data_IF_124496636932
#
_entry.id   IF_124496636932
#
_cell.length_a   1.000
_cell.length_b   1.000
_cell.length_c   1.000
_cell.angle_alpha   90.00
_cell.angle_beta   90.00
_cell.angle_gamma   90.00
#
_symmetry.space_group_name_H-M   'P 1'
#
loop_
_entity.id
_entity.type
_entity.pdbx_description
1 polymer ?
#
# COMPACT_ATOMS: atom_id res chain seq x y z
N UNK A 1 42.37 20.31 -11.82
CA UNK A 1 42.80 21.37 -11.41
C UNK A 1 42.02 21.56 -9.55
N UNK A 2 42.66 21.15 -9.14
CA UNK A 2 41.68 20.58 -7.58
C UNK A 2 41.93 22.85 -7.24
N UNK A 3 39.76 22.50 -6.49
CA UNK A 3 39.11 23.82 -6.37
C UNK A 3 39.85 23.99 -4.90
N UNK A 4 40.76 25.14 -5.37
CA UNK A 4 41.61 25.24 -3.21
C UNK A 4 40.65 26.01 -2.44
N UNK A 5 40.51 25.45 -1.04
CA UNK A 5 39.70 26.12 -0.35
C UNK A 5 40.39 27.17 0.54
N UNK A 6 40.26 28.64 0.04
CA UNK A 6 40.87 29.23 0.97
C UNK A 6 40.32 30.21 2.11
N UNK A 7 38.96 30.27 2.15
CA UNK A 7 38.39 30.65 3.36
C UNK A 7 37.54 29.76 4.25
N UNK A 8 37.22 30.21 5.19
CA UNK A 8 36.60 29.54 6.03
C UNK A 8 34.83 29.45 5.56
N UNK A 9 34.41 30.61 4.58
CA UNK A 9 32.90 30.41 3.62
C UNK A 9 32.96 29.33 2.89
N UNK A 10 34.33 29.49 2.11
CA UNK A 10 34.18 28.23 1.09
C UNK A 10 34.25 26.70 1.74
N UNK A 11 34.98 26.97 2.52
CA UNK A 11 34.89 25.38 3.40
C UNK A 11 33.83 24.69 3.70
N UNK A 12 32.78 26.06 4.63
CA UNK A 12 31.34 25.68 5.14
C UNK A 12 30.67 25.25 3.60
N UNK A 13 30.45 26.44 2.88
CA UNK A 13 29.45 25.85 1.63
C UNK A 13 29.99 24.80 0.79
N UNK A 14 31.28 24.38 0.67
CA UNK A 14 31.79 23.21 0.17
C UNK A 14 30.67 22.01 1.45
N UNK A 15 30.98 21.83 2.03
CA UNK A 15 30.34 20.75 3.30
C UNK A 15 29.04 20.67 3.33
N UNK A 16 28.41 22.04 2.86
CA UNK A 16 26.74 21.79 2.92
C UNK A 16 26.09 21.59 1.46
N UNK A 17 27.28 21.57 0.61
CA UNK A 17 27.24 21.47 -0.70
C UNK A 17 27.25 19.85 -0.93
N UNK A 18 28.07 19.30 -0.26
CA UNK A 18 28.15 17.30 0.04
C UNK A 18 27.23 16.98 0.53
N UNK A 19 26.88 17.65 1.48
CA UNK A 19 25.88 17.05 2.69
C UNK A 19 24.26 17.08 1.99
N UNK A 20 23.98 18.23 1.12
CA UNK A 20 22.94 18.02 -0.03
C UNK A 20 22.96 16.79 -0.40
N UNK A 21 24.32 16.60 -1.42
CA UNK A 21 23.93 15.61 -2.64
C UNK A 21 24.12 14.61 -1.96
N UNK A 22 24.89 14.24 -0.41
CA UNK A 22 23.98 12.38 0.17
C UNK A 22 22.75 12.80 0.22
N UNK A 23 22.20 13.86 1.10
CA UNK A 23 20.29 13.42 1.98
C UNK A 23 19.88 13.33 0.03
N UNK A 24 20.16 13.81 -1.05
CA UNK A 24 19.26 13.44 -1.65
C UNK A 24 19.20 11.79 -2.44
N UNK A 25 20.71 11.95 -2.61
CA UNK A 25 21.54 10.40 -3.02
C UNK A 25 20.68 9.12 -2.13
N UNK A 26 20.50 9.68 -0.98
CA UNK A 26 20.02 8.58 -0.17
C UNK A 26 18.56 8.69 -0.09
N UNK A 27 17.89 9.56 -0.25
CA UNK A 27 16.45 9.87 -0.80
C UNK A 27 16.18 9.00 -1.71
N UNK A 28 16.37 9.01 -2.67
CA UNK A 28 16.25 8.88 -4.33
C UNK A 28 16.66 7.45 -4.09
N UNK A 29 17.76 6.62 -3.36
CA UNK A 29 18.09 5.47 -3.48
C UNK A 29 16.76 4.76 -2.54
N UNK A 30 16.59 5.31 -1.16
CA UNK A 30 15.12 4.72 -0.38
C UNK A 30 14.10 4.62 -1.23
N UNK A 31 13.66 5.42 -2.14
CA UNK A 31 12.77 5.75 -2.99
C UNK A 31 12.62 4.57 -3.73
N UNK A 32 13.77 4.91 -4.30
CA UNK A 32 13.60 3.30 -5.61
C UNK A 32 13.41 1.81 -4.55
N UNK A 33 14.29 1.71 -3.83
CA UNK A 33 13.69 0.16 -2.72
C UNK A 33 12.46 0.37 -2.43
N UNK A 34 11.78 1.34 -2.09
CA UNK A 34 10.25 1.12 -1.58
C UNK A 34 9.62 1.11 -2.99
N UNK A 35 9.89 1.48 -3.96
CA UNK A 35 9.06 1.14 -5.29
C UNK A 35 9.20 -0.33 -5.66
N UNK A 36 10.46 -0.92 -5.51
CA UNK A 36 11.04 -2.14 -5.58
C UNK A 36 9.81 -3.48 -4.54
N UNK A 37 10.22 -2.73 -3.39
CA UNK A 37 9.15 -3.25 -2.75
C UNK A 37 7.66 -3.52 -2.81
N UNK A 38 7.05 -2.31 -3.10
CA UNK A 38 5.69 -2.17 -3.38
C UNK A 38 5.89 -3.63 -4.68
N UNK A 39 6.35 -3.34 -5.78
CA UNK A 39 5.91 -4.17 -7.20
C UNK A 39 5.52 -5.32 -6.48
N UNK A 40 7.02 -6.00 -5.93
CA UNK A 40 6.88 -7.39 -5.54
C UNK A 40 6.15 -7.66 -4.45
N UNK A 41 5.32 -7.05 -3.69
CA UNK A 41 4.38 -7.11 -3.25
C UNK A 41 2.99 -7.39 -3.61
N UNK A 42 2.94 -6.05 -4.55
CA UNK A 42 1.50 -6.47 -5.42
C UNK A 42 1.35 -7.99 -6.41
N UNK A 43 2.59 -7.98 -6.68
CA UNK A 43 2.59 -9.41 -7.65
C UNK A 43 2.30 -10.45 -6.79
N UNK A 44 2.76 -10.44 -5.71
CA UNK A 44 2.49 -11.25 -4.66
C UNK A 44 1.05 -11.21 -4.18
N UNK A 45 0.41 -9.94 -4.00
CA UNK A 45 -0.69 -10.09 -3.68
C UNK A 45 -1.62 -10.72 -5.00
N UNK A 46 -1.79 -10.20 -6.16
CA UNK A 46 -2.27 -10.95 -7.58
C UNK A 46 -1.99 -12.27 -7.55
N UNK A 47 -1.14 -12.47 -7.04
CA UNK A 47 -0.73 -14.81 -6.85
C UNK A 47 -1.59 -14.85 -6.24
N UNK A 48 -1.75 -14.46 -5.21
CA UNK A 48 -2.34 -15.31 -4.14
C UNK A 48 -3.44 -14.85 -3.41
N UNK A 49 -4.16 -13.44 -3.79
CA UNK A 49 -5.44 -12.85 -3.11
C UNK A 49 -6.77 -13.97 -3.22
N UNK A 50 -7.28 -14.01 -2.54
CA UNK A 50 -8.87 -14.92 -2.38
C UNK A 50 -9.75 -14.56 -3.36
N UNK A 51 -9.58 -12.89 -3.50
CA UNK A 51 -10.85 -12.47 -4.38
C UNK A 51 -10.61 -11.59 -5.11
N UNK A 52 -11.52 -11.39 -5.90
CA UNK A 52 -11.03 -10.45 -6.68
C UNK A 52 -11.47 -9.46 -7.28
N UNK A 53 -10.85 -8.60 -7.88
CA UNK A 53 -11.66 -7.02 -7.98
C UNK A 53 -12.82 -6.87 -8.70
N UNK A 54 -13.74 -6.40 -8.14
CA UNK A 54 -15.45 -6.01 -8.27
C UNK A 54 -16.07 -7.10 -7.93
N UNK A 55 -15.27 -8.60 -6.48
CA UNK A 55 -15.93 -8.93 -5.89
C UNK A 55 -16.17 -8.26 -4.25
N UNK A 56 -17.35 -8.98 -3.80
CA UNK A 56 -18.14 -7.70 -2.70
C UNK A 56 -17.52 -8.85 -1.41
N UNK A 57 -17.18 -8.23 -0.61
CA UNK A 57 -16.58 -9.30 1.07
C UNK A 57 -16.68 -8.40 2.16
N UNK A 58 -17.08 -9.45 2.95
CA UNK A 58 -17.30 -8.82 3.87
C UNK A 58 -16.08 -9.54 5.26
N UNK A 59 -16.28 -8.24 6.50
CA UNK A 59 -15.13 -9.32 7.47
C UNK A 59 -15.93 -7.96 8.71
N UNK A 60 -16.13 -9.18 9.64
CA UNK A 60 -16.63 -8.03 11.24
C UNK A 60 -17.73 -6.74 11.10
N UNK A 61 -18.79 -7.38 10.33
CA UNK A 61 -19.51 -6.04 9.66
C UNK A 61 -19.42 -5.44 8.77
N UNK A 62 -17.92 -4.93 8.43
CA UNK A 62 -18.00 -4.25 6.98
C UNK A 62 -17.98 -4.97 5.94
N UNK A 63 -18.75 -4.14 4.79
CA UNK A 63 -19.00 -4.67 3.58
C UNK A 63 -18.26 -3.93 2.62
N UNK A 64 -17.12 -4.41 1.59
CA UNK A 64 -16.32 -3.29 0.56
C UNK A 64 -17.36 -4.10 -0.70
N UNK A 65 -16.81 -3.55 -1.71
CA UNK A 65 -16.81 -3.86 -3.06
C UNK A 65 -15.01 -3.93 -3.43
N UNK A 66 -14.44 -4.43 -3.44
CA UNK A 66 -12.83 -4.54 -4.02
C UNK A 66 -12.70 -3.72 -5.40
N UNK A 67 -12.00 -2.82 -5.20
CA UNK A 67 -11.86 -1.94 -6.60
C UNK A 67 -10.01 -2.22 -6.20
N UNK A 68 -9.10 -2.04 -5.54
CA UNK A 68 -7.88 -2.18 -5.21
C UNK A 68 -7.46 -3.35 -4.28
N UNK A 69 -6.40 -3.88 -4.68
CA UNK A 69 -5.98 -5.25 -3.94
C UNK A 69 -4.21 -4.80 -3.69
N UNK A 70 -3.58 -4.88 -2.36
CA UNK A 70 -1.77 -4.47 -2.34
C UNK A 70 -1.62 -5.68 -1.27
N UNK A 71 -0.25 -6.06 -1.65
CA UNK A 71 0.20 -6.84 -0.91
C UNK A 71 1.05 -5.86 -0.01
N UNK A 72 0.72 -6.33 1.54
CA UNK A 72 1.80 -5.82 2.54
C UNK A 72 2.38 -6.68 3.27
N UNK A 73 3.12 -6.15 4.18
CA UNK A 73 4.35 -6.97 4.87
C UNK A 73 4.20 -6.60 6.63
N UNK A 74 3.86 -7.15 7.58
CA UNK A 74 3.95 -7.03 8.75
C UNK A 74 4.37 -7.92 9.35
N UNK A 75 5.31 -8.13 10.64
CA UNK A 75 6.29 -9.03 11.48
C UNK A 75 5.00 -9.96 12.13
N UNK A 76 3.46 -9.23 12.02
CA UNK A 76 2.65 -9.56 13.45
C UNK A 76 1.83 -10.11 12.78
N UNK A 77 1.62 -10.34 11.59
CA UNK A 77 0.29 -11.09 11.23
C UNK A 77 0.63 -11.86 9.36
N UNK A 78 -0.38 -12.75 9.11
CA UNK A 78 -0.21 -13.88 8.31
C UNK A 78 0.85 -14.74 8.60
N UNK A 79 0.93 -15.23 7.09
CA UNK A 79 1.55 -16.34 6.66
C UNK A 79 3.26 -15.41 6.67
N UNK A 80 4.42 -15.79 7.11
CA UNK A 80 5.59 -15.00 7.61
C UNK A 80 5.11 -13.40 7.12
N UNK A 81 4.28 -12.73 7.84
CA UNK A 81 3.76 -11.58 7.64
C UNK A 81 3.84 -11.02 6.28
N UNK A 82 3.09 -11.40 5.76
CA UNK A 82 2.65 -11.29 4.48
C UNK A 82 1.12 -11.52 4.19
N UNK A 83 0.41 -10.35 4.08
CA UNK A 83 -1.07 -10.50 3.85
C UNK A 83 -1.69 -9.09 2.78
N UNK A 84 -2.86 -9.76 2.18
CA UNK A 84 -3.72 -9.03 0.98
C UNK A 84 -4.44 -8.11 1.60
N UNK A 85 -4.62 -6.77 1.47
CA UNK A 85 -5.30 -5.54 1.81
C UNK A 85 -6.43 -5.56 0.50
N UNK A 86 -7.45 -5.75 0.96
CA UNK A 86 -8.72 -5.33 -0.14
C UNK A 86 -9.54 -4.03 0.10
N UNK A 87 -9.05 -3.04 -0.77
CA UNK A 87 -10.12 -1.85 -0.30
C UNK A 87 -11.08 -1.61 -1.66
N UNK A 88 -11.66 -0.62 -1.08
CA UNK A 88 -13.29 -0.35 -1.91
C UNK A 88 -14.17 0.66 -1.55
N UNK A 89 -15.22 0.68 -2.34
CA UNK A 89 -16.04 1.72 -1.42
C UNK A 89 -16.81 0.77 -0.24
N UNK A 90 -17.45 1.40 0.97
CA UNK A 90 -18.12 0.31 1.66
C UNK A 90 -19.44 0.06 1.35
N UNK A 91 -20.10 -0.92 1.52
CA UNK A 91 -21.53 -0.88 1.21
C UNK A 91 -22.29 -1.11 2.47
N UNK A 92 -23.55 -0.67 2.11
CA UNK A 92 -24.37 -1.09 3.54
C UNK A 92 -25.34 -2.51 3.29
N UNK A 93 -26.38 -2.87 4.24
CA UNK A 93 -26.13 -4.41 4.49
C UNK A 93 -27.48 -4.59 2.94
N UNK A 94 -27.79 -3.43 2.22
CA UNK A 94 -28.15 -3.65 1.08
C UNK A 94 -27.56 -3.75 -0.07
N UNK A 95 -25.84 -4.13 0.00
CA UNK A 95 -25.39 -3.64 -0.95
C UNK A 95 -25.24 -2.60 -2.25
N UNK A 96 -25.88 -1.42 -1.29
CA UNK A 96 -25.32 0.21 -2.20
C UNK A 96 -24.79 0.56 -2.16
N UNK A 97 -24.15 1.39 -2.10
CA UNK A 97 -23.06 2.55 -1.60
C UNK A 97 -23.29 3.68 -0.80
N UNK A 98 -22.22 3.55 0.18
CA UNK A 98 -23.07 4.85 1.52
C UNK A 98 -22.82 5.70 0.40
N UNK A 99 -24.27 6.91 0.97
CA UNK A 99 -23.93 8.17 0.58
C UNK A 99 -23.20 9.13 1.12
N UNK A 100 -22.22 8.61 2.22
CA UNK A 100 -21.17 9.52 2.65
C UNK A 100 -19.65 9.13 1.44
N UNK A 101 -20.08 8.14 0.66
CA UNK A 101 -18.92 7.84 0.01
C UNK A 101 -17.58 7.19 0.69
N UNK A 102 -17.83 6.62 1.64
CA UNK A 102 -16.70 6.06 2.53
C UNK A 102 -15.74 5.08 1.94
N UNK A 103 -15.00 4.32 1.99
CA UNK A 103 -14.27 4.03 1.50
C UNK A 103 -13.87 2.97 2.80
N UNK A 104 -13.20 1.67 2.71
CA UNK A 104 -13.26 0.91 3.66
C UNK A 104 -11.59 -0.36 3.47
N UNK A 105 -11.10 -0.87 3.90
CA UNK A 105 -10.12 -1.68 3.84
C UNK A 105 -10.38 -3.00 4.55
N UNK A 106 -10.63 -4.24 3.54
CA UNK A 106 -10.52 -5.62 4.90
C UNK A 106 -8.97 -6.21 4.72
N UNK A 107 -8.49 -6.45 5.63
CA UNK A 107 -7.17 -7.31 5.51
C UNK A 107 -7.55 -8.88 5.71
N UNK A 108 -7.21 -9.50 4.70
CA UNK A 108 -7.02 -11.24 4.68
C UNK A 108 -5.34 -11.40 5.96
N UNK A 109 -5.60 -11.26 6.67
CA UNK A 109 -4.64 -11.40 8.01
C UNK A 109 -4.95 -12.47 8.51
N UNK A 110 -5.72 -13.69 8.33
CA UNK A 110 -6.05 -14.74 8.77
C UNK A 110 -6.99 -14.51 9.63
N UNK A 111 -8.12 -13.40 9.31
CA UNK A 111 -9.36 -13.15 9.90
C UNK A 111 -10.75 -13.70 8.87
N UNK A 112 -11.38 -14.12 9.36
CA UNK A 112 -12.78 -14.61 8.72
C UNK A 112 -13.16 -13.30 8.06
N UNK A 113 -13.25 -13.88 6.30
CA UNK A 113 -13.79 -12.85 5.73
C UNK A 113 -14.77 -13.85 4.23
N UNK A 114 -16.07 -13.28 4.21
CA UNK A 114 -17.02 -13.92 3.34
C UNK A 114 -17.32 -13.22 1.87
N UNK A 115 -16.98 -14.23 0.85
CA UNK A 115 -17.66 -13.19 -0.76
C UNK A 115 -19.30 -13.24 -0.35
N UNK A 116 -19.28 -12.45 -0.07
CA UNK A 116 -20.91 -11.94 -0.74
C UNK A 116 -21.57 -12.08 -2.43
N UNK A 117 -22.06 -13.15 -2.94
CA UNK A 117 -22.36 -13.59 -4.13
C UNK A 117 -23.54 -12.97 -4.38
N UNK A 118 -23.91 -12.26 -4.80
CA UNK A 118 -25.16 -11.66 -5.66
C UNK A 118 -25.85 -12.45 -7.16
N UNK A 119 -26.84 -12.85 -6.96
CA UNK A 119 -27.89 -13.44 -7.44
C UNK A 119 -28.82 -12.30 -8.35
N UNK A 120 -29.26 -12.78 -9.38
CA UNK A 120 -30.01 -12.11 -10.63
C UNK A 120 -31.41 -11.77 -9.87
N UNK A 121 -31.15 -12.54 -9.67
CA UNK A 121 -32.52 -11.89 -8.38
C UNK A 121 -32.35 -10.22 -7.42
N UNK A 122 -31.12 -10.43 -7.17
CA UNK A 122 -30.64 -9.59 -6.19
C UNK A 122 -30.09 -8.31 -6.85
N UNK A 123 -30.27 -8.23 -8.40
CA UNK A 123 -29.79 -7.17 -9.29
C UNK A 123 -30.97 -6.59 -9.49
#
# INVERSE_FOLDING_TARGET
>A
MSEEVRTNEECLKLLADYEQAYEKDLKEAKQRRDNRKSIALNKWANANARFNVGDIIESQGTIIQIDQRYGRHSPYYGTKGLYVEFCGPQLTKKLQPRKDGQRNSIYDDGREIKKINITKEEL
#
